data_IF_372175398544
#
_entry.id   IF_372175398544
#
_cell.length_a   1.000
_cell.length_b   1.000
_cell.length_c   1.000
_cell.angle_alpha   90.00
_cell.angle_beta   90.00
_cell.angle_gamma   90.00
#
_symmetry.space_group_name_H-M   'P 1'
#
loop_
_entity.id
_entity.type
_entity.pdbx_description
1 polymer ?
#
# COMPACT_ATOMS: atom_id res chain seq x y z
N UNK A 1 13.73 -17.23 6.47
CA UNK A 1 13.25 -16.41 6.89
C UNK A 1 12.51 -14.93 5.97
N UNK A 2 13.46 -14.33 5.94
CA UNK A 2 13.17 -12.77 4.54
C UNK A 2 12.23 -13.28 3.33
N UNK A 3 12.59 -14.67 2.62
CA UNK A 3 12.79 -14.64 1.33
C UNK A 3 10.56 -15.37 1.53
N UNK A 4 10.16 -16.04 2.56
CA UNK A 4 8.87 -16.55 2.66
C UNK A 4 8.34 -15.07 2.96
N UNK A 5 8.32 -14.35 3.54
CA UNK A 5 7.75 -12.94 4.15
C UNK A 5 7.33 -12.23 2.75
N UNK A 6 8.26 -12.32 1.77
CA UNK A 6 8.36 -11.81 0.44
C UNK A 6 7.44 -12.14 -0.31
N UNK A 7 7.41 -13.65 -0.73
CA UNK A 7 6.82 -14.06 -1.02
C UNK A 7 5.33 -14.38 -0.56
N UNK A 8 5.01 -14.43 0.51
CA UNK A 8 3.27 -14.26 0.66
C UNK A 8 3.14 -12.53 0.49
N UNK A 9 4.01 -11.52 0.73
CA UNK A 9 3.40 -10.40 0.22
C UNK A 9 3.12 -10.44 -1.15
N UNK A 10 3.97 -10.71 -2.04
CA UNK A 10 3.91 -10.78 -3.53
C UNK A 10 2.18 -11.48 -3.72
N UNK A 11 2.06 -13.34 -3.41
CA UNK A 11 0.60 -13.54 -3.20
C UNK A 11 -0.24 -12.40 -2.59
N UNK A 12 0.02 -12.22 -1.77
CA UNK A 12 -1.32 -10.81 -1.17
C UNK A 12 -1.45 -9.85 -1.89
N UNK A 13 -0.24 -9.07 -2.91
CA UNK A 13 -0.24 -8.19 -4.10
C UNK A 13 -0.70 -8.44 -4.94
N UNK A 14 -1.04 -9.83 -5.70
CA UNK A 14 -1.35 -10.44 -7.27
C UNK A 14 -2.95 -10.88 -6.59
N UNK A 15 -3.30 -11.16 -5.17
CA UNK A 15 -4.65 -11.16 -4.99
C UNK A 15 -5.12 -9.83 -4.70
N UNK A 16 -5.16 -8.52 -4.23
CA UNK A 16 -5.34 -7.84 -4.40
C UNK A 16 -5.20 -7.08 -5.61
N UNK A 17 -4.52 -7.45 -6.17
CA UNK A 17 -4.82 -6.52 -7.62
C UNK A 17 -5.93 -7.21 -8.68
N UNK A 18 -5.92 -8.87 -8.34
CA UNK A 18 -6.91 -9.50 -8.94
C UNK A 18 -8.54 -9.48 -8.61
N UNK A 19 -8.44 -9.42 -7.07
CA UNK A 19 -9.80 -9.15 -6.65
C UNK A 19 -10.22 -7.73 -6.03
N UNK A 20 -9.18 -6.91 -5.41
CA UNK A 20 -9.31 -5.84 -4.89
C UNK A 20 -9.32 -4.56 -5.84
N UNK A 21 -9.82 -4.59 -7.31
CA UNK A 21 -9.87 -3.61 -8.02
C UNK A 21 -11.43 -2.76 -7.87
N UNK A 22 -12.34 -4.09 -8.10
CA UNK A 22 -13.63 -3.64 -8.03
C UNK A 22 -14.13 -3.61 -6.24
N UNK A 23 -13.42 -3.14 -5.00
CA UNK A 23 -13.72 -3.00 -3.82
C UNK A 23 -13.27 -1.70 -3.48
N UNK A 24 -14.13 -0.79 -2.75
CA UNK A 24 -13.46 0.69 -2.18
C UNK A 24 -12.00 0.21 -1.83
N UNK A 25 -11.64 -0.61 -0.82
CA UNK A 25 -10.49 -0.94 -0.02
C UNK A 25 -9.50 -1.41 -0.93
N UNK A 26 -9.77 -2.23 -2.10
CA UNK A 26 -8.43 -2.73 -2.76
C UNK A 26 -6.97 -1.86 -2.79
N UNK A 27 -7.66 -0.91 -3.56
CA UNK A 27 -6.22 0.24 -4.04
C UNK A 27 -5.78 0.81 -2.44
N UNK A 28 -6.15 0.71 -1.15
CA UNK A 28 -5.91 1.09 0.05
C UNK A 28 -4.97 -0.34 0.31
N UNK A 29 -5.68 -1.21 0.47
CA UNK A 29 -4.50 -2.89 0.88
C UNK A 29 -3.56 -2.87 -0.03
N UNK A 30 -3.26 -2.39 -1.07
CA UNK A 30 -1.98 -2.82 -2.30
C UNK A 30 -1.45 -1.74 -1.73
N UNK A 31 -1.67 -0.15 -1.49
CA UNK A 31 -0.85 0.93 -0.69
C UNK A 31 0.12 0.32 0.41
N UNK A 32 -0.87 -0.29 1.07
CA UNK A 32 0.00 -1.35 2.85
C UNK A 32 0.75 -1.90 2.34
N UNK A 33 -0.13 -3.23 1.73
CA UNK A 33 1.13 -4.22 1.61
C UNK A 33 2.66 -3.64 0.81
N UNK A 34 2.56 -2.83 -0.55
CA UNK A 34 3.70 -2.56 -0.42
C UNK A 34 4.34 -1.42 0.35
N UNK A 35 3.90 -1.02 1.15
CA UNK A 35 3.82 0.03 2.19
C UNK A 35 5.19 -1.02 3.29
N UNK A 36 4.58 -2.17 3.71
CA UNK A 36 4.86 -3.89 3.77
C UNK A 36 6.50 -3.82 3.20
N UNK A 37 6.41 -4.11 2.21
CA UNK A 37 7.20 -4.51 1.05
C UNK A 37 8.60 -3.16 1.44
N UNK A 38 8.50 -2.42 1.44
CA UNK A 38 9.47 -1.52 1.39
C UNK A 38 10.37 -1.78 2.82
N UNK A 39 9.28 -1.51 3.45
CA UNK A 39 9.73 -1.73 5.13
C UNK A 39 11.18 -3.04 5.04
N UNK A 40 10.90 -4.22 4.35
CA UNK A 40 11.40 -5.41 4.16
C UNK A 40 12.97 -5.13 3.47
N UNK A 41 12.88 -4.16 2.90
CA UNK A 41 14.03 -3.79 1.50
C UNK A 41 14.98 -2.52 2.78
N UNK A 42 15.81 -3.29 2.92
CA UNK A 42 17.00 -1.85 3.63
C UNK A 42 17.49 -1.26 2.77
N UNK A 43 17.32 -1.31 1.57
CA UNK A 43 18.00 -0.20 0.25
C UNK A 43 16.85 0.35 -0.07
N UNK A 44 15.36 0.51 0.00
CA UNK A 44 13.96 0.92 0.11
C UNK A 44 13.72 2.21 1.25
N UNK A 45 13.93 1.50 2.27
CA UNK A 45 13.92 2.57 3.56
C UNK A 45 13.68 3.85 3.56
N UNK A 46 15.06 4.70 2.94
CA UNK A 46 14.53 6.15 2.29
C UNK A 46 13.26 6.20 1.65
N UNK A 47 12.71 5.67 0.84
CA UNK A 47 11.11 5.84 0.32
C UNK A 47 9.98 5.89 1.20
N UNK A 48 10.82 5.35 2.61
CA UNK A 48 9.13 5.25 3.52
C UNK A 48 9.25 6.38 4.09
N UNK A 49 10.09 7.84 3.98
CA UNK A 49 9.93 8.62 4.14
C UNK A 49 8.95 9.65 3.24
N UNK A 50 8.25 8.93 1.98
CA UNK A 50 7.78 9.08 0.89
C UNK A 50 5.74 8.31 1.26
N UNK A 51 6.32 7.53 2.34
CA UNK A 51 4.68 7.23 2.80
C UNK A 51 4.25 7.55 3.45
N UNK A 52 4.32 8.67 4.38
CA UNK A 52 3.74 9.99 4.57
C UNK A 52 2.68 10.52 3.96
N UNK A 53 3.85 11.32 3.46
CA UNK A 53 3.46 11.97 1.78
C UNK A 53 2.58 11.27 1.09
N UNK A 54 2.14 10.06 0.75
CA UNK A 54 1.24 9.17 -0.05
C UNK A 54 -0.11 8.98 0.83
N UNK A 55 0.53 8.96 1.97
CA UNK A 55 -0.62 8.96 2.91
C UNK A 55 -1.52 9.98 3.60
N UNK A 56 -0.84 10.81 2.96
CA UNK A 56 -1.47 12.57 2.80
C UNK A 56 -2.25 12.98 2.03
N UNK A 57 -1.85 12.44 0.88
CA UNK A 57 -2.29 12.71 -0.57
C UNK A 57 -3.48 11.58 -0.80
N UNK A 58 -3.09 10.53 -0.20
CA UNK A 58 -4.92 9.61 -0.57
C UNK A 58 -6.01 10.47 0.58
N UNK A 59 -5.30 10.76 1.89
CA UNK A 59 -6.24 11.55 2.89
C UNK A 59 -6.76 13.10 1.95
N UNK A 60 -6.00 13.61 1.68
CA UNK A 60 -6.49 14.87 0.20
C UNK A 60 -7.45 14.20 -0.84
N UNK A 61 -7.01 13.04 -1.42
CA UNK A 61 -8.16 13.16 -2.43
C UNK A 61 -9.39 12.33 -1.67
N UNK A 62 -9.34 12.06 -0.26
CA UNK A 62 -10.67 11.50 0.02
C UNK A 62 -11.60 12.63 0.30
N UNK A 63 -10.67 13.72 1.15
CA UNK A 63 -11.29 14.66 1.69
C UNK A 63 -11.96 15.43 0.20
N UNK A 64 -11.15 15.76 -1.05
CA UNK A 64 -11.62 16.13 -2.28
C UNK A 64 -13.02 15.22 -3.28
N UNK A 65 -13.01 14.09 -2.81
CA UNK A 65 -13.58 12.90 -3.10
C UNK A 65 -15.36 12.69 -1.94
N UNK A 66 -15.04 13.11 -0.88
CA UNK A 66 -16.04 13.78 0.09
C UNK A 66 -16.11 14.32 1.37
N UNK A 67 -16.27 15.80 0.37
CA UNK A 67 -15.73 16.65 1.38
C UNK A 67 -16.56 17.17 2.54
N UNK A 68 -17.33 16.39 3.02
CA UNK A 68 -18.30 16.40 4.30
C UNK A 68 -17.47 15.22 5.34
N UNK A 69 -16.30 14.55 4.85
CA UNK A 69 -16.07 13.67 6.15
C UNK A 69 -14.73 14.53 7.32
#
# INVERSE_FOLDING_TARGET
>A
MRWIVRAMLLIGLLAILIWGQDKAYGMWSLGFLLAAWVMLEPRLRPALILLPVAGMTGVAALIWQQPWL
#
